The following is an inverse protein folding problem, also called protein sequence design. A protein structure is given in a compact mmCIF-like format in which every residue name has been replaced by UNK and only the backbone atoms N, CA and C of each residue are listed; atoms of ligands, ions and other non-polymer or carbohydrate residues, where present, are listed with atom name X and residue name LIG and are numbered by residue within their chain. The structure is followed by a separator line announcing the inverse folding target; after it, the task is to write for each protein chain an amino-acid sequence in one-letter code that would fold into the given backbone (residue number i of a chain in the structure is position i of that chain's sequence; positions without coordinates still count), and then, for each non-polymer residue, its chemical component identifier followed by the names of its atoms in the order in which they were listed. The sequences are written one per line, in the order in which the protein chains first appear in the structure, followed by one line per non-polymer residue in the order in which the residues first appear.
data_IF_931604166055
#
_entry.id   IF_931604166055
#
_cell.length_a   1.000
_cell.length_b   1.000
_cell.length_c   1.000
_cell.angle_alpha   90.00
_cell.angle_beta   90.00
_cell.angle_gamma   90.00
#
_symmetry.space_group_name_H-M   'P 1'
#
loop_
_entity.id
_entity.type
_entity.pdbx_description
1 polymer ?
#
# COMPACT_ATOMS: atom_id res chain seq x y z
N UNK A 1 12.22 -0.93 28.58
CA UNK A 1 12.00 -2.11 28.38
C UNK A 1 12.41 -2.02 26.90
N UNK A 2 13.52 -2.61 26.26
CA UNK A 2 14.36 -3.22 25.50
C UNK A 2 13.39 -3.75 24.36
N UNK A 3 13.15 -3.59 23.45
CA UNK A 3 12.09 -4.80 23.14
C UNK A 3 13.38 -5.58 21.95
N UNK A 4 12.61 -6.92 22.73
CA UNK A 4 13.09 -8.34 22.62
C UNK A 4 13.14 -8.30 20.58
N UNK A 5 14.67 -8.52 20.70
CA UNK A 5 14.88 -9.11 19.42
C UNK A 5 13.96 -10.10 18.94
N UNK A 6 13.98 -10.50 17.80
CA UNK A 6 13.14 -11.04 17.11
C UNK A 6 13.52 -12.45 17.34
N UNK A 7 12.54 -13.30 17.59
CA UNK A 7 12.84 -14.76 18.13
C UNK A 7 13.28 -15.54 16.90
N UNK A 8 14.73 -15.73 17.24
CA UNK A 8 15.39 -16.77 15.87
C UNK A 8 14.59 -18.13 16.27
N UNK A 9 13.70 -18.91 16.81
CA UNK A 9 13.09 -19.88 16.96
C UNK A 9 11.84 -19.91 15.65
N UNK A 10 11.38 -18.84 15.78
CA UNK A 10 10.61 -19.07 14.04
C UNK A 10 10.76 -19.75 13.07
N UNK A 11 10.32 -20.56 12.61
CA UNK A 11 10.53 -21.15 10.91
C UNK A 11 10.92 -20.15 10.15
N UNK A 12 12.10 -20.24 8.97
CA UNK A 12 12.10 -19.00 8.23
C UNK A 12 11.04 -19.52 6.76
N UNK A 13 10.90 -18.62 5.78
CA UNK A 13 10.18 -18.67 4.83
C UNK A 13 10.34 -20.15 3.84
N UNK A 14 11.85 -20.33 3.71
CA UNK A 14 12.17 -21.21 2.69
C UNK A 14 11.53 -22.49 3.32
N UNK A 15 11.49 -22.82 4.88
CA UNK A 15 11.04 -24.30 5.87
C UNK A 15 9.96 -23.97 5.56
N UNK A 16 8.93 -23.04 5.53
CA UNK A 16 7.09 -23.53 5.38
C UNK A 16 6.77 -23.94 4.04
N UNK A 17 7.72 -23.61 3.00
CA UNK A 17 7.41 -23.67 1.70
C UNK A 17 6.01 -22.58 1.00
N UNK A 18 6.19 -22.61 -0.49
CA UNK A 18 4.98 -21.87 -0.81
C UNK A 18 3.77 -22.09 -0.67
N UNK A 19 3.29 -22.69 -0.87
CA UNK A 19 1.57 -22.76 -0.34
C UNK A 19 1.30 -22.62 0.58
N UNK A 20 2.35 -23.26 1.67
CA UNK A 20 2.02 -22.56 2.99
C UNK A 20 1.87 -21.13 3.46
N UNK A 21 2.95 -20.41 2.74
CA UNK A 21 3.18 -18.90 2.34
C UNK A 21 1.99 -18.15 2.36
N UNK A 22 1.30 -18.46 0.90
CA UNK A 22 0.29 -18.10 0.16
C UNK A 22 -0.95 -18.05 1.39
N UNK A 23 -1.23 -19.57 1.89
CA UNK A 23 -2.41 -19.81 2.78
C UNK A 23 -2.46 -18.89 4.05
N UNK A 24 -1.29 -18.53 4.26
CA UNK A 24 -0.97 -17.10 5.55
C UNK A 24 -1.82 -16.21 4.99
N UNK A 25 -0.83 -15.85 3.74
CA UNK A 25 -1.33 -14.33 3.13
C UNK A 25 -2.78 -13.93 2.80
N UNK A 26 -3.18 -14.77 2.60
CA UNK A 26 -4.60 -14.60 1.83
C UNK A 26 -5.75 -14.99 2.64
N UNK A 27 -5.24 -15.56 4.31
CA UNK A 27 -6.19 -15.93 4.99
C UNK A 27 -7.26 -15.26 5.62
N UNK A 28 -8.89 -15.22 5.68
CA UNK A 28 -9.52 -14.62 5.45
C UNK A 28 -10.46 -13.81 4.25
N UNK A 29 -9.20 -13.65 3.51
CA UNK A 29 -9.84 -13.02 2.03
C UNK A 29 -10.98 -13.55 1.79
N UNK A 30 -11.96 -12.50 1.00
CA UNK A 30 -13.45 -13.40 0.42
C UNK A 30 -13.49 -12.13 -1.10
N UNK A 31 -14.44 -12.55 -1.62
CA UNK A 31 -15.06 -11.40 -3.17
C UNK A 31 -16.19 -10.85 -2.73
N UNK A 32 -16.28 -9.26 -3.02
CA UNK A 32 -17.46 -8.46 -2.00
C UNK A 32 -17.46 -7.62 -3.35
N UNK A 33 -18.60 -6.99 -3.10
CA UNK A 33 -18.82 -5.29 -4.07
C UNK A 33 -18.32 -5.78 -5.39
N UNK A 34 -17.28 -5.31 -6.08
CA UNK A 34 -16.72 -5.13 -7.24
C UNK A 34 -16.28 -6.39 -7.66
N UNK A 35 -15.66 -7.26 -6.79
CA UNK A 35 -14.83 -8.56 -6.64
C UNK A 35 -15.58 -9.62 -7.32
N UNK A 36 -15.42 -10.37 -8.27
CA UNK A 36 -16.52 -11.33 -7.86
C UNK A 36 -16.00 -12.87 -8.12
N UNK A 37 -14.46 -12.48 -8.47
CA UNK A 37 -13.79 -14.06 -8.35
C UNK A 37 -12.52 -13.07 -7.14
N UNK A 38 -12.13 -13.56 -6.35
CA UNK A 38 -10.74 -13.26 -5.96
C UNK A 38 -9.45 -13.91 -5.45
N UNK A 39 -9.29 -14.62 -4.66
CA UNK A 39 -7.86 -15.13 -4.49
C UNK A 39 -8.15 -16.56 -4.60
N UNK A 40 -7.77 -17.49 -5.14
CA UNK A 40 -8.37 -19.12 -5.27
C UNK A 40 -8.03 -20.05 -6.59
N UNK A 41 -8.30 -18.82 -7.73
CA UNK A 41 -7.85 -19.31 -9.04
C UNK A 41 -6.78 -18.49 -10.14
N UNK A 42 -6.93 -18.86 -11.01
CA UNK A 42 -5.63 -18.39 -12.03
C UNK A 42 -5.85 -16.73 -12.26
N UNK A 43 -6.83 -15.87 -12.10
CA UNK A 43 -6.70 -14.39 -12.26
C UNK A 43 -8.14 -14.15 -11.27
N UNK A 44 -8.17 -13.05 -11.08
CA UNK A 44 -9.32 -12.21 -9.96
C UNK A 44 -10.33 -11.85 -11.15
N UNK A 45 -11.47 -11.90 -10.81
CA UNK A 45 -12.71 -11.12 -11.73
C UNK A 45 -13.09 -10.10 -11.18
N UNK A 46 -12.88 -8.51 -11.32
CA UNK A 46 -13.73 -7.62 -11.28
C UNK A 46 -14.77 -7.26 -12.10
N UNK A 47 -15.93 -6.85 -11.61
CA UNK A 47 -16.88 -5.80 -12.28
C UNK A 47 -16.65 -4.60 -12.13
N UNK A 48 -16.63 -3.47 -13.30
CA UNK A 48 -16.80 -1.95 -12.86
C UNK A 48 -17.45 -1.41 -13.72
N UNK A 49 -17.98 -0.07 -13.16
CA UNK A 49 -18.89 0.86 -13.76
C UNK A 49 -18.40 2.01 -14.62
N UNK A 50 -17.40 1.91 -14.91
CA UNK A 50 -16.84 2.99 -15.26
C UNK A 50 -15.09 2.21 -16.14
N UNK A 51 -14.19 3.48 -16.80
CA UNK A 51 -13.44 3.25 -17.41
C UNK A 51 -12.17 2.37 -16.04
N UNK A 52 -11.12 2.03 -16.19
CA UNK A 52 -10.26 1.25 -15.35
C UNK A 52 -9.36 1.99 -15.38
N UNK A 53 -8.54 2.92 -13.86
CA UNK A 53 -7.41 2.75 -13.84
C UNK A 53 -6.22 2.42 -13.60
N UNK A 54 -5.12 2.38 -13.72
CA UNK A 54 -4.44 1.40 -13.11
C UNK A 54 -2.98 1.99 -12.72
N UNK A 55 -2.25 1.94 -11.37
CA UNK A 55 -1.06 2.26 -11.03
C UNK A 55 -0.61 1.21 -10.21
N UNK A 56 1.28 1.23 -10.39
CA UNK A 56 1.91 0.00 -9.48
C UNK A 56 3.07 1.01 -8.90
N UNK A 57 3.54 0.50 -7.95
CA UNK A 57 3.91 0.98 -7.03
C UNK A 57 5.18 0.37 -6.41
N UNK A 58 6.36 0.36 -6.54
CA UNK A 58 7.39 -0.85 -6.03
C UNK A 58 8.35 0.05 -4.85
N UNK A 59 8.08 -0.91 -3.54
CA UNK A 59 9.50 -0.57 -2.47
C UNK A 59 10.11 -1.66 -2.61
N UNK A 60 11.68 -1.22 -2.32
CA UNK A 60 12.85 -1.71 -2.34
C UNK A 60 13.26 -1.69 -0.71
N UNK A 61 13.71 -2.28 0.29
CA UNK A 61 14.03 -2.88 1.41
C UNK A 61 15.76 -1.84 1.30
N UNK A 62 15.99 -0.59 2.01
CA UNK A 62 17.34 0.16 2.32
C UNK A 62 17.06 1.42 1.03
N UNK A 63 15.99 1.43 0.49
CA UNK A 63 15.37 2.39 -0.57
C UNK A 63 14.23 3.41 0.13
N UNK A 64 13.38 2.45 0.27
CA UNK A 64 11.69 3.18 0.30
C UNK A 64 11.58 2.79 2.08
N UNK A 65 12.24 1.66 2.29
CA UNK A 65 12.12 1.35 4.00
C UNK A 65 13.38 0.99 4.67
N UNK A 66 13.36 0.92 5.59
CA UNK A 66 14.17 0.32 6.46
C UNK A 66 13.55 -0.90 7.50
N UNK A 67 13.91 -1.71 7.95
CA UNK A 67 14.01 -3.03 9.21
C UNK A 67 14.11 -2.18 10.34
N UNK A 68 15.07 -1.14 10.60
CA UNK A 68 15.64 -0.44 11.61
C UNK A 68 14.96 0.64 12.06
N UNK A 69 13.83 0.66 10.82
CA UNK A 69 13.28 2.23 11.29
C UNK A 69 11.43 1.58 11.24
N UNK A 70 10.98 0.39 10.45
CA UNK A 70 9.66 0.50 10.04
C UNK A 70 9.72 -1.41 10.72
N UNK A 71 8.51 -1.70 11.39
CA UNK A 71 8.45 -2.88 11.34
C UNK A 71 7.50 -3.48 10.55
N UNK A 72 7.14 -4.72 10.09
CA UNK A 72 6.61 -5.23 9.09
C UNK A 72 4.88 -5.13 8.56
N UNK A 73 4.40 -4.87 9.70
CA UNK A 73 3.13 -4.48 10.26
C UNK A 73 3.27 -2.70 8.86
N UNK A 74 3.98 -1.78 9.45
CA UNK A 74 4.22 -0.45 8.64
C UNK A 74 4.47 -0.50 7.60
N UNK A 75 5.49 -1.79 6.88
CA UNK A 75 5.56 -1.74 5.64
C UNK A 75 4.65 -2.11 4.80
N UNK A 76 4.14 -2.99 5.35
CA UNK A 76 2.82 -3.72 4.75
C UNK A 76 1.56 -2.55 4.60
N UNK A 77 1.17 -1.78 5.47
CA UNK A 77 0.44 -0.44 5.32
C UNK A 77 1.11 0.24 4.03
N UNK A 78 2.40 0.68 4.65
CA UNK A 78 3.05 1.76 3.36
C UNK A 78 2.66 1.31 2.01
N UNK A 79 2.46 0.10 1.31
CA UNK A 79 2.82 -0.20 0.30
C UNK A 79 1.35 -0.09 -0.20
N UNK A 80 0.60 -0.62 0.73
CA UNK A 80 -0.79 0.12 0.06
C UNK A 80 -1.39 1.11 0.04
N UNK A 81 -0.72 1.97 1.10
CA UNK A 81 -1.02 3.41 1.17
C UNK A 81 -0.03 3.88 0.03
N UNK A 82 0.89 4.15 -0.72
CA UNK A 82 1.39 4.68 -1.57
C UNK A 82 0.78 4.27 -2.81
N UNK A 83 0.84 3.05 -3.37
CA UNK A 83 -0.31 2.83 -4.41
C UNK A 83 -1.54 3.39 -4.46
N UNK A 84 -2.05 2.97 -3.27
CA UNK A 84 -3.85 3.57 -3.53
C UNK A 84 -3.92 5.14 -4.00
N UNK A 85 -2.75 5.98 -3.32
CA UNK A 85 -2.41 7.25 -3.38
C UNK A 85 -2.90 7.71 -4.93
N UNK A 86 -2.13 7.07 -5.86
CA UNK A 86 -1.98 7.31 -7.14
C UNK A 86 -3.41 7.26 -7.70
N UNK A 87 -4.41 6.46 -6.78
CA UNK A 87 -5.54 5.89 -7.47
C UNK A 87 -6.35 7.19 -7.25
N UNK A 88 -6.53 7.79 -5.86
CA UNK A 88 -7.04 8.88 -5.55
C UNK A 88 -6.57 10.33 -6.33
N UNK A 89 -5.27 10.21 -6.64
CA UNK A 89 -4.92 11.49 -7.43
C UNK A 89 -5.85 11.75 -9.26
N UNK A 90 -5.86 10.09 -9.39
CA UNK A 90 -7.03 10.38 -10.40
C UNK A 90 -8.58 10.52 -10.43
N UNK A 91 -8.94 10.78 -9.30
CA UNK A 91 -10.61 10.61 -8.92
C UNK A 91 -11.00 9.66 -8.89
N UNK A 92 -10.77 7.91 -8.86
CA UNK A 92 -11.04 7.21 -9.35
C UNK A 92 -11.20 6.19 -7.82
N UNK A 93 -12.09 5.43 -7.71
CA UNK A 93 -12.30 4.51 -6.40
C UNK A 93 -11.48 3.04 -6.66
N UNK A 94 -10.49 3.28 -5.64
CA UNK A 94 -9.94 1.92 -5.64
C UNK A 94 -11.00 0.50 -5.29
N UNK A 95 -10.78 -0.57 -6.37
CA UNK A 95 -11.72 -1.64 -6.02
C UNK A 95 -10.85 -2.85 -5.77
N UNK A 96 -9.66 -3.05 -6.76
CA UNK A 96 -8.82 -4.28 -6.41
C UNK A 96 -7.11 -3.79 -5.94
N UNK A 97 -6.76 -5.08 -5.34
CA UNK A 97 -5.00 -4.88 -5.01
C UNK A 97 -4.66 -5.68 -5.58
N UNK A 98 -3.78 -6.10 -6.29
CA UNK A 98 -2.06 -7.31 -6.41
C UNK A 98 -1.51 -6.96 -5.82
N UNK A 99 -0.62 -7.64 -5.53
CA UNK A 99 0.52 -7.81 -4.50
C UNK A 99 1.64 -8.93 -4.62
N UNK A 100 2.67 -8.57 -5.27
CA UNK A 100 3.84 -9.32 -4.83
C UNK A 100 4.60 -8.83 -4.09
N UNK A 101 5.44 -10.18 -3.33
CA UNK A 101 5.99 -10.37 -2.24
C UNK A 101 7.71 -10.86 -2.48
N UNK A 102 8.39 -9.94 -2.78
CA UNK A 102 9.81 -10.88 -3.19
C UNK A 102 10.64 -10.95 -1.65
N UNK A 103 11.54 -11.46 -1.06
CA UNK A 103 11.84 -12.23 0.23
C UNK A 103 12.90 -13.25 0.20
N UNK A 104 14.16 -12.47 1.12
CA UNK A 104 15.19 -13.61 1.54
C UNK A 104 14.47 -15.05 2.12
N UNK A 105 14.82 -16.50 1.72
CA UNK A 105 14.37 -17.62 2.12
C UNK A 105 14.64 -18.02 3.54
N UNK A 106 15.43 -16.78 4.02
CA UNK A 106 15.97 -16.39 5.53
C UNK A 106 14.87 -15.91 6.39
N UNK A 107 14.55 -15.32 5.90
CA UNK A 107 13.39 -14.18 6.51
C UNK A 107 12.08 -14.73 7.35
N UNK A 108 11.72 -14.36 8.84
CA UNK A 108 11.02 -14.81 9.60
C UNK A 108 9.92 -15.12 9.00
N UNK A 109 8.94 -16.19 9.56
CA UNK A 109 7.39 -16.18 8.77
C UNK A 109 6.45 -14.84 9.13
N UNK A 110 7.15 -14.73 10.66
CA UNK A 110 6.06 -13.68 11.94
C UNK A 110 6.37 -12.29 11.00
N UNK A 111 7.22 -11.83 10.02
CA UNK A 111 7.07 -10.98 9.62
C UNK A 111 6.73 -11.19 8.63
N UNK A 112 5.98 -12.22 7.75
CA UNK A 112 5.16 -11.82 6.59
C UNK A 112 3.78 -11.78 7.22
N UNK A 113 3.43 -12.68 8.40
CA UNK A 113 2.27 -12.40 9.12
C UNK A 113 2.18 -11.09 9.64
N UNK A 114 2.65 -10.05 10.25
CA UNK A 114 2.92 -8.89 10.28
C UNK A 114 2.64 -7.63 9.39
N UNK A 115 2.87 -8.28 7.69
CA UNK A 115 3.03 -7.76 6.87
C UNK A 115 2.34 -7.87 6.40
N UNK A 116 1.12 -9.05 6.09
CA UNK A 116 -0.19 -9.46 5.33
C UNK A 116 -0.99 -8.66 6.40
N UNK A 117 -0.76 -8.76 7.75
CA UNK A 117 -1.87 -8.20 8.89
C UNK A 117 -1.81 -6.42 8.92
N UNK A 118 -0.32 -5.82 8.22
CA UNK A 118 -0.34 -4.55 8.07
C UNK A 118 -1.29 -3.88 6.63
N UNK A 119 -0.97 -5.11 6.06
CA UNK A 119 -1.76 -4.86 4.43
C UNK A 119 -3.51 -4.98 4.48
N UNK A 120 -3.66 -5.94 5.02
CA UNK A 120 -5.42 -6.27 5.17
C UNK A 120 -5.71 -4.96 5.96
N UNK A 121 -5.26 -4.34 7.42
CA UNK A 121 -5.67 -3.45 8.11
C UNK A 121 -5.56 -1.98 7.05
N UNK A 122 -4.86 -1.75 6.27
CA UNK A 122 -4.88 -0.76 5.04
C UNK A 122 -5.54 -0.95 3.83
N UNK A 123 -5.56 -1.82 3.65
CA UNK A 123 -6.93 -2.18 2.49
C UNK A 123 -8.14 -2.12 3.09
N UNK A 124 -8.58 -2.57 4.64
CA UNK A 124 -9.94 -1.96 5.07
C UNK A 124 -10.25 -0.64 4.92
N UNK A 125 -8.98 0.59 5.34
CA UNK A 125 -9.21 1.90 5.56
C UNK A 125 -9.24 2.32 4.53
N UNK A 126 -8.69 1.80 3.23
CA UNK A 126 -8.67 2.36 1.88
C UNK A 126 -9.75 1.99 0.97
N UNK A 127 -10.75 1.17 1.46
CA UNK A 127 -12.10 0.47 1.06
C UNK A 127 -11.37 -0.97 -0.13
N UNK A 128 -10.31 -0.95 -0.43
CA UNK A 128 -9.89 -1.50 -1.81
C UNK A 128 -9.80 -3.55 -0.70
N UNK A 129 -9.80 -4.25 -2.02
CA UNK A 129 -9.80 -5.71 -1.10
C UNK A 129 -8.21 -6.35 -2.02
N UNK A 130 -7.71 -6.97 -1.07
CA UNK A 130 -6.52 -7.69 -1.69
C UNK A 130 -6.96 -9.01 -2.52
N UNK A 131 -6.87 -9.08 -4.21
CA UNK A 131 -7.74 -9.53 -4.73
C UNK A 131 -6.49 -10.87 -5.47
N UNK A 132 -5.16 -10.49 -5.32
CA UNK A 132 -4.08 -11.50 -6.24
C UNK A 132 -2.73 -11.06 -5.34
N UNK A 133 -1.99 -11.85 -5.95
CA UNK A 133 -0.17 -11.28 -5.82
C UNK A 133 0.45 -12.34 -6.35
N UNK A 134 1.82 -12.39 -6.02
CA UNK A 134 2.66 -13.52 -6.38
C UNK A 134 3.77 -13.50 -5.03
N UNK A 135 4.57 -14.45 -4.81
CA UNK A 135 5.47 -14.59 -3.38
C UNK A 135 6.82 -15.35 -4.18
N UNK A 136 7.82 -14.61 -4.27
CA UNK A 136 9.27 -15.21 -4.95
C UNK A 136 10.45 -14.91 -3.60
N UNK A 137 11.22 -15.69 -3.92
CA UNK A 137 12.61 -15.67 -3.29
C UNK A 137 13.50 -14.43 -3.64
N UNK A 138 14.00 -13.35 -2.82
CA UNK A 138 14.72 -12.75 -3.62
C UNK A 138 16.21 -12.17 -2.41
N UNK A 139 17.37 -11.51 -2.35
CA UNK A 139 18.00 -11.16 -1.96
C UNK A 139 17.98 -10.33 -0.43
N UNK A 140 16.49 -9.23 -1.30
CA UNK A 140 16.54 -8.06 -0.64
C UNK A 140 14.68 -8.32 -0.15
N UNK A 141 14.09 -7.46 0.52
CA UNK A 141 12.17 -7.57 0.62
C UNK A 141 12.25 -6.68 -0.50
N UNK A 142 11.37 -6.81 -1.61
CA UNK A 142 10.73 -6.39 -2.27
C UNK A 142 9.24 -6.12 -2.16
N UNK A 143 8.41 -5.25 -2.38
CA UNK A 143 7.14 -5.08 -2.47
C UNK A 143 6.39 -4.58 -3.87
N UNK A 144 5.97 -5.06 -4.26
CA UNK A 144 5.01 -4.52 -6.01
C UNK A 144 3.37 -4.61 -5.12
N UNK A 145 3.02 -3.34 -5.10
CA UNK A 145 1.43 -3.16 -5.15
C UNK A 145 0.78 -2.81 -6.35
N UNK A 146 -0.03 -3.07 -6.74
CA UNK A 146 -0.83 -2.37 -8.16
C UNK A 146 -2.23 -2.15 -8.11
N UNK A 147 -2.91 -1.34 -7.88
CA UNK A 147 -4.05 -0.98 -7.68
C UNK A 147 -4.96 -0.72 -8.85
N UNK A 148 -6.10 -1.39 -8.73
CA UNK A 148 -7.17 -1.40 -9.66
C UNK A 148 -7.76 -0.54 -9.06
N UNK A 149 -8.60 0.55 -10.16
CA UNK A 149 -9.65 1.67 -9.68
C UNK A 149 -10.61 2.01 -10.50
N UNK A 150 -11.87 1.93 -9.90
CA UNK A 150 -13.06 2.59 -10.80
C UNK A 150 -13.02 4.07 -11.13
N UNK A 151 -13.19 4.53 -12.52
CA UNK A 151 -13.50 5.92 -12.67
C UNK A 151 -14.87 6.25 -12.90
N UNK A 152 -16.16 5.24 -12.34
CA UNK A 152 -17.02 5.17 -12.24
C UNK A 152 -18.44 6.22 -12.94
N UNK A 153 -17.84 6.21 -14.00
CA UNK A 153 -18.21 6.87 -15.26
C UNK A 153 -17.88 8.69 -15.49
N UNK A 154 -17.04 8.50 -14.64
CA UNK A 154 -16.36 10.69 -14.79
C UNK A 154 -15.57 10.25 -15.73
N UNK A 155 -14.24 11.44 -16.10
CA UNK A 155 -13.33 11.18 -16.78
C UNK A 155 -12.45 11.85 -15.39
N UNK A 156 -11.19 10.95 -15.70
CA UNK A 156 -10.16 11.26 -15.07
C UNK A 156 -9.45 12.43 -15.04
N UNK A 157 -9.36 13.09 -13.64
CA UNK A 157 -8.17 14.58 -13.21
C UNK A 157 -7.37 13.84 -13.61
N UNK A 158 -6.53 14.84 -14.50
CA UNK A 158 -5.29 14.46 -14.64
C UNK A 158 -4.39 16.02 -14.31
N UNK A 159 -2.83 15.95 -13.93
CA UNK A 159 -2.22 16.19 -13.22
C UNK A 159 -2.37 17.59 -14.12
N UNK A 160 -2.44 17.54 -15.79
CA UNK A 160 -2.08 18.03 -17.02
C UNK A 160 -3.03 19.44 -16.90
N UNK A 161 -4.33 18.77 -15.83
CA UNK A 161 -5.70 20.02 -16.27
C UNK A 161 -5.43 21.37 -15.29
N UNK A 162 -4.32 21.60 -14.87
CA UNK A 162 -3.86 22.74 -13.48
C UNK A 162 -4.00 24.07 -14.65
N UNK A 163 -4.72 25.15 -14.47
CA UNK A 163 -4.35 26.34 -15.59
C UNK A 163 -4.02 27.58 -14.48
N UNK A 164 -3.34 28.58 -15.17
CA UNK A 164 -2.97 29.68 -14.07
C UNK A 164 -4.31 29.99 -13.98
N UNK A 165 -4.37 31.38 -12.46
CA UNK A 165 -5.30 31.60 -12.16
C UNK A 165 -6.46 30.76 -11.28
N UNK A 166 -6.22 29.36 -10.87
CA UNK A 166 -6.85 28.45 -10.35
C UNK A 166 -6.01 28.57 -8.91
N UNK A 167 -7.12 28.30 -7.70
CA UNK A 167 -6.78 28.01 -6.58
C UNK A 167 -6.21 26.63 -6.19
N UNK A 168 -4.79 26.14 -5.71
CA UNK A 168 -4.32 25.27 -4.95
C UNK A 168 -4.82 24.91 -3.63
N UNK A 169 -5.47 23.57 -3.66
CA UNK A 169 -5.63 22.96 -2.33
C UNK A 169 -4.80 21.96 -1.70
N UNK A 170 -4.84 21.67 -0.56
CA UNK A 170 -3.89 20.32 0.15
C UNK A 170 -4.78 19.71 0.34
N UNK A 171 -4.77 18.23 0.80
CA UNK A 171 -5.17 17.06 1.60
C UNK A 171 -4.15 16.55 2.13
N UNK A 172 -4.41 16.61 3.46
CA UNK A 172 -3.40 16.03 3.91
C UNK A 172 -2.48 16.83 4.51
N UNK A 173 -1.13 16.11 5.29
CA UNK A 173 -0.07 16.58 5.94
C UNK A 173 1.52 16.65 5.01
N UNK A 174 1.67 17.84 4.07
CA UNK A 174 2.43 17.84 3.71
C UNK A 174 3.99 18.11 4.41
N UNK A 175 5.30 17.27 4.13
CA UNK A 175 6.68 17.70 4.37
C UNK A 175 6.74 16.98 5.63
N UNK A 176 5.78 16.07 6.53
CA UNK A 176 6.26 14.85 7.56
C UNK A 176 6.36 14.16 7.68
N UNK A 177 6.32 13.30 6.25
CA UNK A 177 7.26 11.83 5.83
C UNK A 177 8.49 12.54 5.74
N UNK A 178 8.55 13.83 5.12
CA UNK A 178 10.42 13.97 4.67
C UNK A 178 10.73 14.47 6.33
N UNK A 179 10.19 14.87 6.97
CA UNK A 179 10.39 15.36 8.29
C UNK A 179 11.21 13.94 9.19
N UNK A 180 10.33 12.69 8.84
CA UNK A 180 10.30 11.56 9.93
C UNK A 180 11.31 10.95 9.33
N UNK A 181 11.90 11.24 7.69
CA UNK A 181 13.17 10.24 7.66
C UNK A 181 14.59 11.24 8.18
N UNK A 182 14.43 12.45 7.86
CA UNK A 182 15.38 13.68 8.47
C UNK A 182 16.01 12.92 10.18
N UNK A 183 14.58 12.76 10.71
CA UNK A 183 14.76 11.88 12.17
C UNK A 183 15.25 10.99 12.26
N UNK A 184 15.02 9.62 11.76
CA UNK A 184 15.12 8.93 11.74
C UNK A 184 16.97 8.50 11.15
N UNK A 185 16.86 9.07 9.92
CA UNK A 185 18.38 9.29 9.46
C UNK A 185 19.36 9.53 10.41
N UNK A 186 19.18 10.83 11.53
CA UNK A 186 20.09 11.12 12.46
C UNK A 186 20.35 10.29 13.67
N UNK A 187 19.11 9.19 13.91
CA UNK A 187 19.46 8.07 14.88
C UNK A 187 17.92 8.28 16.02
N UNK A 188 17.57 9.58 15.92
CA UNK A 188 16.27 9.78 16.76
C UNK A 188 15.25 9.12 16.02
N UNK A 189 14.02 9.07 17.23
CA UNK A 189 12.82 8.00 17.01
C UNK A 189 11.45 9.26 18.00
N UNK A 190 12.26 10.77 17.88
CA UNK A 190 10.69 11.75 18.13
C UNK A 190 11.33 12.83 17.47
N UNK A 191 10.22 14.02 16.70
CA UNK A 191 8.80 13.48 17.61
C UNK A 191 8.39 12.47 16.75
N UNK A 192 7.51 11.95 17.74
CA UNK A 192 7.17 10.61 17.04
C UNK A 192 5.97 10.34 16.12
N UNK A 193 5.47 11.44 15.65
CA UNK A 193 4.40 12.10 14.54
C UNK A 193 4.98 12.05 13.10
N UNK A 194 5.73 12.92 13.28
CA UNK A 194 6.99 12.74 12.15
C UNK A 194 7.16 11.67 11.43
N UNK A 195 7.62 10.69 12.73
CA UNK A 195 8.22 9.37 12.47
C UNK A 195 7.46 8.17 12.39
N UNK A 196 5.97 8.41 12.59
CA UNK A 196 5.15 7.60 12.14
C UNK A 196 4.45 7.91 10.99
N UNK A 197 4.48 9.20 10.68
CA UNK A 197 4.41 9.95 9.52
C UNK A 197 4.93 9.19 8.05
N UNK A 198 6.19 9.30 8.23
CA UNK A 198 7.30 8.27 7.33
C UNK A 198 7.25 6.63 7.36
N UNK A 199 6.84 6.24 8.34
CA UNK A 199 6.77 4.60 8.53
C UNK A 199 5.10 4.47 7.57
N UNK A 200 3.99 5.21 7.94
CA UNK A 200 3.00 5.28 7.40
C UNK A 200 2.54 5.87 6.80
N UNK A 201 1.76 6.24 5.65
CA UNK A 201 1.82 7.67 4.99
C UNK A 201 0.32 7.55 5.64
N UNK A 202 -0.64 8.34 5.76
CA UNK A 202 -2.24 8.66 6.05
C UNK A 202 -2.80 9.38 4.85
N UNK A 203 -3.09 8.60 3.47
CA UNK A 203 -3.92 9.83 2.23
C UNK A 203 -5.04 9.92 2.77
N UNK A 204 -5.60 10.94 2.76
CA UNK A 204 -7.09 11.16 3.04
C UNK A 204 -8.02 10.58 1.82
N UNK A 205 -8.23 9.30 2.11
CA UNK A 205 -9.55 8.24 1.24
C UNK A 205 -10.73 8.53 0.75
N UNK A 206 -10.83 8.89 -0.35
CA UNK A 206 -12.25 9.46 -0.77
C UNK A 206 -12.19 10.76 -1.29
N UNK A 207 -10.87 11.47 -0.65
CA UNK A 207 -10.85 13.17 -0.73
C UNK A 207 -10.82 13.25 -2.40
N UNK A 208 -9.75 12.45 -3.20
CA UNK A 208 -9.67 12.47 -4.81
C UNK A 208 -11.06 12.22 -5.56
N UNK A 209 -11.66 11.32 -4.65
CA UNK A 209 -12.96 11.18 -6.16
C UNK A 209 -14.10 12.47 -5.54
N UNK A 210 -13.95 13.15 -3.95
CA UNK A 210 -14.81 13.89 -3.87
C UNK A 210 -14.51 15.47 -4.72
N UNK A 211 -13.04 15.77 -4.99
CA UNK A 211 -12.54 16.95 -5.55
C UNK A 211 -12.50 16.78 -7.17
N UNK A 212 -12.76 15.37 -7.87
CA UNK A 212 -13.63 14.72 -9.09
C UNK A 212 -14.69 15.55 -9.74
N UNK A 213 -15.89 15.66 -8.33
CA UNK A 213 -17.73 15.05 -8.17
C UNK A 213 -17.43 16.77 -7.97
N UNK A 214 -17.20 17.43 -7.20
CA UNK A 214 -16.54 19.06 -6.87
C UNK A 214 -15.86 20.25 -8.34
N UNK A 215 -15.54 19.24 -9.22
CA UNK A 215 -15.26 19.70 -10.38
C UNK A 215 -13.38 20.23 -10.51
N UNK A 216 -12.65 19.56 -9.31
CA UNK A 216 -11.20 19.66 -9.66
C UNK A 216 -10.70 19.46 -11.19
N UNK A 217 -9.81 20.27 -11.26
CA UNK A 217 -9.59 20.39 -12.96
C UNK A 217 -7.92 19.52 -12.98
N UNK A 218 -7.44 19.52 -11.73
CA UNK A 218 -6.27 18.82 -11.81
C UNK A 218 -5.54 18.28 -10.79
N UNK A 219 -5.73 17.04 -10.70
CA UNK A 219 -4.83 16.70 -9.06
C UNK A 219 -3.58 16.08 -9.47
N UNK A 220 -3.19 15.50 -8.28
CA UNK A 220 -1.52 14.72 -8.25
C UNK A 220 -1.20 14.46 -6.32
N UNK A 221 -1.00 13.08 -6.50
CA UNK A 221 0.22 12.77 -4.93
C UNK A 221 0.80 13.08 -4.82
N UNK A 222 1.55 13.17 -3.15
CA UNK A 222 2.75 13.88 -2.97
C UNK A 222 3.49 12.91 -2.04
#
# INVERSE_FOLDING_TARGET
MTPSGPDWSAPAIGEVGEFALIGRITAGLGASGPVRLGVGDDCAVLRLAGDLAVSTDTMVEGVHFRRDWSGAHDVGRKAVAACVADAEAMGAVPVGLVLSLAAPASSPVEWVDDFSAGVRAECERAGVQLVGGDTTSAPLIVVTATVLADLGGLPPVTRAGARPGQVLAIAGLLGWAAAGVAVLGRGFRSPRAVVLAHRVPEPPYGEGRAAAEAGASALIDI
#
